data_IF_964951766165
#
_entry.id   IF_964951766165
#
_cell.length_a   1.000
_cell.length_b   1.000
_cell.length_c   1.000
_cell.angle_alpha   90.00
_cell.angle_beta   90.00
_cell.angle_gamma   90.00
#
_symmetry.space_group_name_H-M   'P 1'
#
loop_
_entity.id
_entity.type
_entity.pdbx_description
1 polymer ?
#
# COMPACT_ATOMS: atom_id res chain seq x y z
N UNK A 1 -16.30 3.65 -33.99
CA UNK A 1 -14.88 3.44 -34.86
C UNK A 1 -14.84 2.95 -35.68
N UNK A 2 -14.50 2.72 -36.71
CA UNK A 2 -14.19 1.71 -38.34
C UNK A 2 -12.92 1.67 -38.30
N UNK A 3 -12.69 0.43 -39.12
CA UNK A 3 -11.05 0.03 -39.14
C UNK A 3 -11.38 0.02 -40.78
N UNK A 4 -10.42 0.74 -41.06
CA UNK A 4 -9.95 0.80 -42.77
C UNK A 4 -8.71 0.67 -43.25
N UNK A 5 -8.37 0.39 -44.60
CA UNK A 5 -7.28 0.69 -44.81
C UNK A 5 -6.26 1.40 -45.22
N UNK A 6 -5.19 1.51 -44.59
CA UNK A 6 -4.08 3.25 -44.99
C UNK A 6 -4.40 3.46 -45.77
N UNK A 7 -4.29 3.07 -46.94
CA UNK A 7 -4.47 3.56 -48.34
C UNK A 7 -5.90 4.83 -48.57
N UNK A 8 -6.86 3.73 -47.92
CA UNK A 8 -8.30 4.54 -48.53
C UNK A 8 -8.62 5.70 -46.78
N UNK A 9 -7.73 6.13 -46.15
CA UNK A 9 -7.64 7.09 -44.86
C UNK A 9 -8.02 8.04 -44.98
N UNK A 10 -6.86 9.18 -46.35
CA UNK A 10 -7.11 10.00 -46.49
C UNK A 10 -8.29 10.94 -46.30
N UNK A 11 -8.21 12.09 -45.73
CA UNK A 11 -9.37 12.84 -45.00
C UNK A 11 -9.73 12.39 -43.54
N UNK A 12 -9.50 11.29 -43.33
CA UNK A 12 -10.11 10.81 -42.14
C UNK A 12 -9.13 10.89 -40.85
N UNK A 13 -9.82 11.43 -39.57
CA UNK A 13 -9.47 11.56 -38.38
C UNK A 13 -8.86 10.58 -37.22
N UNK A 14 -7.69 10.59 -37.26
CA UNK A 14 -6.93 9.13 -36.54
C UNK A 14 -7.84 9.35 -35.02
N UNK A 15 -7.67 8.12 -34.43
CA UNK A 15 -8.52 8.14 -33.47
C UNK A 15 -7.80 7.19 -32.10
N UNK A 16 -6.59 7.59 -32.13
CA UNK A 16 -5.28 7.13 -31.64
C UNK A 16 -4.07 7.54 -31.67
N UNK A 17 -3.34 7.85 -31.11
CA UNK A 17 -1.90 8.06 -31.17
C UNK A 17 -0.57 6.96 -32.20
N UNK A 18 -0.18 7.38 -33.03
CA UNK A 18 0.49 6.51 -33.65
C UNK A 18 2.25 6.51 -33.29
N UNK A 19 2.81 5.42 -32.68
CA UNK A 19 3.88 5.89 -31.90
C UNK A 19 4.61 4.85 -33.31
N UNK A 20 5.70 5.44 -33.26
CA UNK A 20 7.21 4.32 -34.00
C UNK A 20 7.98 4.47 -32.68
N UNK A 21 8.43 2.85 -32.84
CA UNK A 21 9.66 2.19 -32.03
C UNK A 21 10.83 2.39 -32.73
N UNK A 22 12.30 2.71 -32.41
CA UNK A 22 13.63 2.16 -33.24
C UNK A 22 14.04 1.86 -32.03
N UNK A 23 14.60 1.11 -31.99
CA UNK A 23 14.95 0.65 -30.94
C UNK A 23 16.32 1.04 -30.55
N UNK A 24 16.72 1.39 -29.20
CA UNK A 24 17.95 2.08 -28.99
C UNK A 24 17.82 3.73 -29.70
N UNK A 25 16.84 4.49 -29.95
CA UNK A 25 16.78 5.54 -30.66
C UNK A 25 15.71 6.48 -30.54
N UNK A 26 14.74 5.76 -30.63
CA UNK A 26 13.42 7.10 -30.39
C UNK A 26 11.93 5.87 -29.98
N UNK A 27 11.17 6.35 -28.92
CA UNK A 27 9.87 6.08 -28.78
C UNK A 27 9.14 7.11 -28.71
N UNK A 28 8.55 7.90 -29.77
CA UNK A 28 7.47 8.81 -30.29
C UNK A 28 6.19 8.52 -30.83
N UNK A 29 5.16 9.43 -30.63
CA UNK A 29 3.88 9.32 -31.27
C UNK A 29 4.21 10.30 -33.10
N UNK A 30 4.66 9.46 -33.79
CA UNK A 30 4.48 10.21 -35.22
C UNK A 30 3.41 10.93 -35.51
N UNK A 31 2.15 10.57 -35.10
CA UNK A 31 0.72 10.74 -35.75
C UNK A 31 -0.15 10.92 -34.23
N UNK A 32 -0.56 12.41 -33.79
CA UNK A 32 -1.21 12.16 -32.38
C UNK A 32 -3.05 11.89 -32.67
N UNK A 33 -3.59 11.32 -32.18
CA UNK A 33 -4.98 11.59 -31.60
C UNK A 33 -5.66 12.66 -32.63
N UNK A 34 -6.66 12.71 -33.60
CA UNK A 34 -7.03 13.78 -33.84
C UNK A 34 -6.79 14.33 -34.92
N UNK A 35 -4.99 13.76 -35.46
CA UNK A 35 -4.77 14.30 -36.76
C UNK A 35 -5.53 13.26 -38.00
N UNK A 36 -5.61 14.94 -39.08
CA UNK A 36 -6.45 14.44 -40.44
C UNK A 36 -5.21 13.87 -41.20
N UNK A 37 -5.87 12.55 -41.50
CA UNK A 37 -4.67 11.98 -42.30
C UNK A 37 -4.25 13.02 -43.78
N UNK A 38 -3.39 13.00 -44.56
CA UNK A 38 -3.00 13.47 -45.66
C UNK A 38 -2.55 12.51 -46.62
N UNK A 39 -1.94 12.75 -47.66
CA UNK A 39 -1.44 11.52 -48.84
C UNK A 39 -0.48 11.80 -48.54
N UNK A 40 0.39 12.65 -47.63
CA UNK A 40 1.71 12.80 -47.77
C UNK A 40 1.78 11.82 -46.33
N UNK A 41 0.81 11.71 -45.27
CA UNK A 41 0.95 10.30 -44.55
C UNK A 41 0.97 8.93 -44.80
N UNK A 42 0.27 8.72 -45.46
CA UNK A 42 0.25 7.68 -45.81
C UNK A 42 1.29 6.48 -46.01
N UNK A 43 2.44 7.26 -47.01
CA UNK A 43 3.84 6.58 -47.00
C UNK A 43 4.44 6.46 -45.16
N UNK A 44 4.21 7.00 -44.15
CA UNK A 44 5.04 7.24 -43.59
C UNK A 44 3.88 6.07 -42.61
N UNK A 45 2.60 5.77 -42.44
CA UNK A 45 1.85 5.28 -41.63
C UNK A 45 2.25 3.49 -42.58
N UNK A 46 2.65 3.56 -43.20
CA UNK A 46 3.08 1.87 -43.83
C UNK A 46 4.43 2.02 -43.28
N UNK A 47 5.76 2.59 -43.19
CA UNK A 47 6.74 2.63 -42.49
C UNK A 47 6.54 2.02 -41.52
N UNK A 48 5.60 2.80 -40.70
CA UNK A 48 5.51 2.13 -38.80
C UNK A 48 4.77 0.68 -39.07
N UNK A 49 4.14 0.15 -39.68
CA UNK A 49 3.42 -1.22 -40.12
C UNK A 49 2.15 -0.76 -40.08
N UNK A 50 1.69 0.17 -40.13
CA UNK A 50 0.24 0.70 -40.28
C UNK A 50 -0.56 0.20 -41.00
N UNK A 51 -0.78 -0.90 -41.33
CA UNK A 51 -1.76 -1.07 -43.13
C UNK A 51 -2.87 -1.18 -42.92
N UNK A 52 -3.58 -1.15 -41.95
CA UNK A 52 -4.66 -0.62 -41.52
C UNK A 52 -5.19 0.43 -40.02
N UNK A 53 -5.80 1.37 -40.13
CA UNK A 53 -5.83 2.38 -39.13
C UNK A 53 -7.45 2.03 -38.51
N UNK A 54 -7.69 2.67 -37.15
CA UNK A 54 -8.78 3.29 -36.58
C UNK A 54 -9.26 4.40 -37.34
N UNK A 55 -10.13 4.94 -37.49
CA UNK A 55 -11.06 6.39 -37.83
C UNK A 55 -12.50 6.66 -37.17
N UNK A 56 -12.29 7.73 -36.96
CA UNK A 56 -13.68 8.27 -35.68
C UNK A 56 -14.61 7.89 -36.54
N UNK A 57 -16.11 7.13 -35.78
CA UNK A 57 -17.01 7.13 -35.88
C UNK A 57 -17.75 7.57 -34.82
N UNK A 58 -18.87 8.53 -34.44
CA UNK A 58 -19.20 8.80 -33.27
C UNK A 58 -20.40 7.77 -32.70
N UNK A 59 -20.07 6.83 -31.76
CA UNK A 59 -20.86 6.10 -30.84
C UNK A 59 -21.23 6.25 -29.77
N UNK A 60 -22.33 6.85 -29.55
CA UNK A 60 -22.32 7.53 -27.76
C UNK A 60 -22.13 6.11 -26.66
N UNK A 61 -22.69 5.06 -27.29
CA UNK A 61 -22.96 3.83 -26.16
C UNK A 61 -20.50 3.60 -25.88
N UNK A 62 -19.95 4.20 -26.31
CA UNK A 62 -18.81 3.78 -26.73
C UNK A 62 -17.86 5.01 -25.33
N UNK A 63 -17.09 4.24 -24.75
CA UNK A 63 -15.87 5.03 -24.21
C UNK A 63 -14.49 5.07 -24.83
N UNK A 64 -13.82 6.15 -24.66
CA UNK A 64 -12.34 6.42 -25.55
C UNK A 64 -11.55 5.58 -24.29
N UNK A 65 -10.42 5.24 -24.50
CA UNK A 65 -9.17 5.05 -23.48
C UNK A 65 -8.88 5.82 -22.68
N UNK A 66 -9.14 6.96 -22.80
CA UNK A 66 -8.18 8.49 -22.47
C UNK A 66 -9.38 8.37 -21.11
N UNK A 67 -10.57 8.76 -21.51
CA UNK A 67 -11.68 9.02 -20.82
C UNK A 67 -11.91 7.70 -19.80
N UNK A 68 -11.59 6.24 -20.24
CA UNK A 68 -11.90 5.29 -19.13
C UNK A 68 -11.11 5.23 -18.57
N UNK A 69 -9.40 6.00 -18.47
CA UNK A 69 -8.70 5.95 -18.03
C UNK A 69 -9.22 6.76 -16.98
N UNK A 70 -9.46 7.95 -17.02
CA UNK A 70 -10.08 8.78 -15.44
C UNK A 70 -10.88 8.06 -15.04
N UNK A 71 -11.98 7.11 -15.59
CA UNK A 71 -12.80 6.65 -14.92
C UNK A 71 -12.20 5.34 -14.07
N UNK A 72 -10.92 4.38 -14.48
CA UNK A 72 -10.58 3.59 -13.44
C UNK A 72 -9.33 4.40 -12.43
N UNK A 73 -9.21 5.42 -12.57
CA UNK A 73 -8.11 6.28 -11.71
C UNK A 73 -9.21 6.93 -10.61
N UNK A 74 -10.18 7.22 -11.18
CA UNK A 74 -11.72 7.40 -9.80
C UNK A 74 -12.08 6.18 -8.87
N UNK A 75 -12.36 5.16 -9.92
CA UNK A 75 -12.25 3.80 -9.42
C UNK A 75 -11.27 3.71 -7.82
N UNK A 76 -9.62 4.09 -8.31
CA UNK A 76 -8.49 3.62 -7.61
C UNK A 76 -8.44 4.25 -6.80
N UNK A 77 -8.76 6.09 -6.63
CA UNK A 77 -8.70 6.95 -5.41
C UNK A 77 -9.24 7.44 -4.95
N UNK A 78 -10.96 7.78 -5.40
CA UNK A 78 -11.85 8.41 -5.22
C UNK A 78 -12.74 8.28 -4.45
N UNK A 79 -12.77 6.89 -5.02
CA UNK A 79 -14.43 6.12 -4.91
C UNK A 79 -15.41 6.61 -6.20
N UNK A 80 -16.56 6.46 -6.26
CA UNK A 80 -17.48 6.53 -7.21
C UNK A 80 -19.13 7.18 -7.08
N UNK A 81 -19.19 7.29 -5.35
CA UNK A 81 -20.72 8.22 -5.52
C UNK A 81 -20.26 9.46 -5.03
N UNK A 82 -19.42 10.17 -5.69
CA UNK A 82 -18.89 11.40 -6.29
C UNK A 82 -19.39 11.93 -7.69
N UNK A 83 -19.34 11.08 -8.28
CA UNK A 83 -19.40 11.21 -10.07
C UNK A 83 -20.17 12.10 -10.51
N UNK A 84 -21.50 11.82 -10.05
CA UNK A 84 -22.92 12.54 -10.62
C UNK A 84 -23.00 14.48 -10.45
N UNK A 85 -22.02 14.62 -9.70
CA UNK A 85 -22.07 16.44 -9.08
C UNK A 85 -20.99 16.93 -9.93
N UNK A 86 -20.09 16.10 -10.94
CA UNK A 86 -18.73 17.47 -10.84
C UNK A 86 -18.76 16.84 -12.56
N UNK A 87 -19.33 16.74 -13.88
CA UNK A 87 -19.22 16.96 -14.76
C UNK A 87 -19.02 17.94 -15.32
N UNK A 88 -18.90 19.03 -15.05
CA UNK A 88 -18.47 20.50 -15.84
C UNK A 88 -17.26 21.04 -15.37
N UNK A 89 -16.22 20.57 -13.83
CA UNK A 89 -14.70 21.01 -13.94
C UNK A 89 -14.34 20.11 -13.43
N UNK A 90 -12.64 20.16 -13.98
CA UNK A 90 -11.58 19.56 -13.65
C UNK A 90 -11.49 18.74 -12.88
N UNK A 91 -10.88 17.18 -12.59
CA UNK A 91 -11.05 16.60 -12.01
C UNK A 91 -10.37 16.78 -10.15
N UNK A 92 -11.87 17.45 -10.21
CA UNK A 92 -11.29 17.37 -8.27
C UNK A 92 -12.21 16.21 -7.59
N UNK A 93 -11.23 15.43 -6.62
CA UNK A 93 -11.88 14.37 -6.00
C UNK A 93 -12.49 15.43 -4.48
N UNK A 94 -13.64 15.31 -4.32
CA UNK A 94 -14.33 16.13 -3.29
C UNK A 94 -14.45 15.89 -1.97
N UNK A 95 -13.06 14.93 -1.46
CA UNK A 95 -12.27 15.05 -0.37
C UNK A 95 -10.87 14.98 -0.65
N UNK A 96 -10.24 15.83 0.34
CA UNK A 96 -8.81 15.75 -0.09
C UNK A 96 -8.46 14.59 -0.30
N UNK A 97 -8.13 14.24 -1.40
CA UNK A 97 -7.44 12.47 -2.18
C UNK A 97 -6.11 12.98 -1.78
N UNK A 98 -5.46 12.03 -1.20
CA UNK A 98 -3.71 11.90 -0.76
C UNK A 98 -3.47 11.23 -1.79
N UNK A 99 -3.90 11.69 -3.00
CA UNK A 99 -3.38 10.91 -4.38
C UNK A 99 -3.45 11.78 -5.72
N UNK A 100 -3.03 11.83 -6.74
CA UNK A 100 -3.38 12.56 -7.86
C UNK A 100 -3.13 11.48 -9.39
N UNK A 101 -3.29 11.70 -10.31
CA UNK A 101 -2.99 11.18 -11.54
C UNK A 101 -2.19 11.70 -11.98
N UNK A 102 -1.08 10.52 -12.93
CA UNK A 102 -0.27 11.18 -13.80
C UNK A 102 -0.79 11.81 -15.47
N UNK A 103 -0.34 12.64 -15.84
CA UNK A 103 -1.04 12.80 -16.99
C UNK A 103 -1.35 12.03 -18.10
N UNK A 104 -2.71 12.17 -18.68
CA UNK A 104 -3.21 10.85 -19.54
C UNK A 104 -2.27 10.07 -21.02
N UNK A 105 -1.66 9.09 -20.60
CA UNK A 105 -1.02 8.95 -22.37
C UNK A 105 -1.59 7.27 -22.35
N UNK A 106 -1.61 7.44 -23.63
CA UNK A 106 -2.64 6.30 -24.54
C UNK A 106 -2.89 5.52 -23.61
N UNK A 107 -3.92 5.89 -23.02
CA UNK A 107 -5.00 5.14 -22.25
C UNK A 107 -4.76 5.14 -20.93
N UNK A 108 -3.22 5.30 -20.65
CA UNK A 108 -2.81 5.10 -18.96
C UNK A 108 -2.82 6.24 -18.04
N UNK A 109 -3.07 6.38 -16.34
CA UNK A 109 -3.10 7.08 -15.63
C UNK A 109 -1.97 5.88 -14.55
N UNK A 110 -1.35 6.66 -14.29
CA UNK A 110 -0.60 6.34 -12.92
C UNK A 110 -0.76 7.39 -11.57
N UNK A 111 -1.55 6.31 -10.63
CA UNK A 111 -1.92 7.13 -9.78
C UNK A 111 -0.41 7.23 -8.40
N UNK A 112 -0.30 8.08 -8.53
CA UNK A 112 0.38 9.19 -7.15
C UNK A 112 0.53 9.46 -5.75
N UNK A 113 1.15 9.06 -5.08
CA UNK A 113 0.88 9.80 -3.59
C UNK A 113 1.09 10.98 -3.06
N UNK A 114 0.27 11.72 -2.67
CA UNK A 114 0.44 13.08 -1.92
C UNK A 114 1.40 13.10 -0.46
N UNK A 115 1.01 12.31 -0.16
CA UNK A 115 1.73 12.28 1.41
C UNK A 115 2.37 10.87 1.46
N UNK A 116 3.09 10.62 2.93
CA UNK A 116 3.66 9.73 2.79
C UNK A 116 2.89 9.01 3.64
N UNK A 117 2.99 7.40 4.12
CA UNK A 117 1.78 6.90 4.97
C UNK A 117 1.82 5.32 4.71
N UNK A 118 1.03 4.66 4.69
CA UNK A 118 0.45 3.47 4.96
C UNK A 118 -0.31 3.35 3.62
N UNK A 119 0.14 2.85 2.44
CA UNK A 119 -0.80 2.52 1.51
C UNK A 119 -1.68 1.01 1.88
N UNK A 120 -3.40 1.56 1.91
CA UNK A 120 -4.15 0.37 2.00
C UNK A 120 -4.93 -0.44 0.09
N UNK A 121 -5.00 -1.26 0.34
CA UNK A 121 -5.32 -1.69 -1.02
C UNK A 121 -6.70 -2.39 -0.57
N UNK A 122 -8.10 -2.52 -1.45
CA UNK A 122 -8.99 -3.36 -1.06
C UNK A 122 -8.78 -4.33 -2.47
N UNK A 123 -8.55 -5.41 -1.84
CA UNK A 123 -7.69 -6.71 -2.87
C UNK A 123 -9.28 -7.05 -3.32
N UNK A 124 -9.99 -7.05 -2.22
CA UNK A 124 -11.65 -7.54 -3.06
C UNK A 124 -11.98 -6.90 -4.23
N UNK A 125 -11.75 -5.62 -3.92
CA UNK A 125 -12.52 -4.80 -4.90
C UNK A 125 -11.40 -4.65 -6.25
N UNK A 126 -10.39 -4.31 -6.16
CA UNK A 126 -9.38 -4.59 -7.30
C UNK A 126 -9.18 -6.00 -8.06
N UNK A 127 -9.59 -7.23 -7.63
CA UNK A 127 -10.50 -8.60 -7.87
C UNK A 127 -11.76 -8.36 -8.59
N UNK A 128 -12.54 -7.85 -8.60
CA UNK A 128 -13.99 -7.70 -9.07
C UNK A 128 -13.37 -6.70 -10.33
N UNK A 129 -13.37 -5.70 -10.22
CA UNK A 129 -12.94 -4.81 -11.61
C UNK A 129 -12.09 -5.20 -12.29
N UNK A 130 -11.05 -6.08 -12.05
CA UNK A 130 -9.77 -6.35 -12.66
C UNK A 130 -11.26 -7.98 -14.08
N UNK A 131 -11.93 -8.61 -12.55
CA UNK A 131 -12.13 -9.45 -13.18
C UNK A 131 -13.40 -9.26 -14.48
N UNK A 132 -13.87 -8.29 -15.00
CA UNK A 132 -14.43 -7.47 -15.95
C UNK A 132 -13.63 -7.98 -17.40
N UNK A 133 -12.52 -8.32 -17.32
CA UNK A 133 -11.54 -8.57 -18.17
C UNK A 133 -11.37 -6.72 -19.11
N UNK A 134 -10.29 -7.00 -20.29
CA UNK A 134 -10.23 -5.32 -20.80
C UNK A 134 -10.21 -4.18 -20.14
N UNK A 135 -10.55 -4.59 -18.35
CA UNK A 135 -10.30 -3.71 -17.25
C UNK A 135 -9.17 -3.48 -16.27
N UNK A 136 -7.55 -2.52 -16.37
CA UNK A 136 -6.78 -3.02 -16.23
C UNK A 136 -6.27 -2.17 -14.84
N UNK A 137 -6.05 -2.50 -13.64
CA UNK A 137 -5.79 -1.68 -12.56
C UNK A 137 -4.37 -2.50 -11.87
N UNK A 138 -3.63 -2.41 -11.87
CA UNK A 138 -2.05 -2.73 -11.17
C UNK A 138 -1.62 -1.92 -9.88
N UNK A 139 -1.52 -2.94 -8.73
CA UNK A 139 -1.28 -1.95 -7.98
C UNK A 139 -0.19 -2.33 -7.25
N UNK A 140 0.78 -1.46 -6.17
CA UNK A 140 2.04 -1.80 -5.07
C UNK A 140 0.94 -3.05 -4.52
N UNK A 141 1.74 -3.46 -3.84
CA UNK A 141 1.41 -4.40 -2.55
C UNK A 141 0.75 -3.29 -1.50
N UNK A 142 -0.63 -3.76 -0.56
CA UNK A 142 -1.16 -3.22 0.52
C UNK A 142 -0.16 -3.74 1.68
N UNK A 143 -0.68 -2.76 3.02
CA UNK A 143 -0.06 -2.83 3.85
C UNK A 143 1.82 -2.75 3.92
N UNK A 144 1.95 -1.74 2.84
CA UNK A 144 3.54 -1.11 2.64
C UNK A 144 3.36 0.25 2.60
N UNK A 145 4.73 0.71 3.57
CA UNK A 145 5.05 2.52 3.51
C UNK A 145 5.29 2.83 2.19
N UNK A 146 4.65 4.33 1.53
CA UNK A 146 4.58 5.08 0.80
C UNK A 146 5.44 6.10 0.85
N UNK A 147 5.97 6.86 -0.04
CA UNK A 147 6.17 8.09 0.45
C UNK A 147 5.66 8.89 -0.63
N UNK A 148 5.71 10.72 -0.61
CA UNK A 148 4.79 11.51 -1.90
C UNK A 148 5.94 11.39 -2.65
N UNK A 149 5.20 11.35 -4.03
CA UNK A 149 5.56 11.31 -5.20
C UNK A 149 6.00 9.40 -5.68
N UNK A 150 5.73 8.80 -4.52
CA UNK A 150 5.52 7.00 -4.97
C UNK A 150 4.33 6.65 -5.77
N UNK A 151 4.71 6.24 -7.15
CA UNK A 151 3.29 5.32 -7.94
C UNK A 151 3.05 4.38 -6.93
N UNK A 152 1.88 3.59 -7.02
CA UNK A 152 0.75 3.25 -6.11
C UNK A 152 0.22 2.08 -6.87
N UNK A 153 -0.35 3.08 -8.22
CA UNK A 153 -1.33 1.86 -9.20
C UNK A 153 -0.67 2.79 -10.93
N UNK A 154 -0.83 1.62 -11.77
CA UNK A 154 -0.89 1.90 -13.18
C UNK A 154 -2.50 1.84 -13.66
N UNK A 155 -3.08 2.74 -14.14
CA UNK A 155 -5.01 1.65 -14.95
C UNK A 155 -4.67 2.33 -16.41
N UNK A 156 -5.64 1.07 -17.01
CA UNK A 156 -5.27 0.91 -18.20
C UNK A 156 -6.89 0.24 -18.78
N UNK A 157 -7.16 0.62 -20.24
CA UNK A 157 -8.58 -0.39 -20.47
C UNK A 157 -7.28 -1.03 -21.63
N UNK A 158 -7.78 -2.49 -22.21
CA UNK A 158 -6.92 -3.21 -23.27
C UNK A 158 -7.34 -2.41 -24.48
N UNK A 159 -9.08 -2.49 -25.02
CA UNK A 159 -8.97 -2.01 -25.99
C UNK A 159 -9.68 -0.45 -26.04
N UNK A 160 -9.20 -0.33 -27.29
CA UNK A 160 -9.17 1.88 -27.94
C UNK A 160 -10.34 2.44 -27.43
N UNK A 161 -11.51 1.75 -26.91
CA UNK A 161 -12.81 1.76 -27.33
C UNK A 161 -13.33 1.17 -25.98
N UNK A 162 -14.20 1.31 -25.44
CA UNK A 162 -14.45 0.31 -24.49
C UNK A 162 -16.47 0.33 -24.02
N UNK A 163 -17.42 0.07 -23.77
CA UNK A 163 -18.79 0.06 -23.93
C UNK A 163 -19.28 0.76 -22.36
N UNK A 164 -19.47 1.94 -22.54
CA UNK A 164 -20.17 2.74 -20.91
C UNK A 164 -20.83 1.90 -19.96
N UNK A 165 -21.61 1.30 -20.40
CA UNK A 165 -22.08 0.29 -19.53
C UNK A 165 -21.25 -0.96 -18.60
N UNK A 166 -20.49 -1.85 -19.36
CA UNK A 166 -19.51 -1.96 -18.31
C UNK A 166 -18.74 -1.56 -17.93
N UNK A 167 -18.08 -0.29 -18.24
CA UNK A 167 -17.10 0.75 -17.07
C UNK A 167 -18.67 1.10 -16.27
N UNK A 168 -19.47 1.72 -16.03
CA UNK A 168 -20.64 1.85 -15.05
C UNK A 168 -20.69 1.08 -14.00
N UNK A 169 -20.90 -0.18 -14.79
CA UNK A 169 -20.91 -1.85 -14.04
C UNK A 169 -19.97 -2.11 -12.70
N UNK A 170 -18.85 -1.62 -13.44
CA UNK A 170 -17.41 -2.18 -12.79
C UNK A 170 -17.26 -0.95 -11.83
N UNK A 171 -17.74 0.75 -12.12
CA UNK A 171 -17.84 1.71 -11.39
C UNK A 171 -18.71 1.08 -9.93
N UNK A 172 -19.94 0.67 -10.22
CA UNK A 172 -20.82 0.53 -8.84
C UNK A 172 -19.92 -0.49 -7.79
N UNK A 173 -18.97 -1.58 -7.88
CA UNK A 173 -17.79 -2.16 -7.01
C UNK A 173 -17.50 -0.97 -5.98
N UNK A 174 -17.52 0.54 -6.03
CA UNK A 174 -16.78 1.27 -5.58
C UNK A 174 -17.26 2.41 -5.27
N UNK A 175 -18.88 2.26 -5.34
CA UNK A 175 -19.19 3.13 -4.93
C UNK A 175 -19.33 3.74 -3.12
N UNK A 176 -19.22 2.13 -2.47
CA UNK A 176 -18.83 2.43 -0.75
C UNK A 176 -17.42 2.91 -0.68
N UNK A 177 -16.43 3.20 -1.58
CA UNK A 177 -15.04 3.83 -1.29
C UNK A 177 -14.33 3.32 -2.32
N UNK A 178 -13.33 4.20 -2.73
CA UNK A 178 -11.84 3.81 -3.73
C UNK A 178 -11.26 2.52 -3.34
N UNK A 179 -10.65 1.75 -4.07
CA UNK A 179 -9.64 0.88 -3.91
C UNK A 179 -8.21 1.11 -3.48
N UNK A 180 -7.96 1.98 -3.06
CA UNK A 180 -6.45 2.81 -2.74
C UNK A 180 -6.99 3.67 -1.63
N UNK A 181 -6.20 3.97 -0.39
CA UNK A 181 -6.08 4.82 0.43
C UNK A 181 -4.60 4.90 1.21
N UNK A 182 -4.42 6.20 1.66
CA UNK A 182 -3.05 6.13 2.09
C UNK A 182 -3.89 6.53 3.52
N UNK A 183 -3.02 5.62 4.93
CA UNK A 183 -3.72 6.18 5.83
C UNK A 183 -2.07 6.98 6.57
N UNK A 184 -2.29 8.16 7.01
CA UNK A 184 -1.12 8.43 7.61
C UNK A 184 -0.36 8.01 8.72
N UNK A 185 0.74 8.16 8.95
CA UNK A 185 1.31 7.87 10.46
C UNK A 185 0.63 8.94 11.51
N UNK A 186 0.46 8.46 12.53
CA UNK A 186 -0.19 9.32 13.43
C UNK A 186 0.86 8.78 14.65
N UNK A 187 0.93 7.73 14.71
CA UNK A 187 1.44 7.83 16.49
C UNK A 187 3.03 8.36 16.77
N UNK A 188 3.16 8.94 17.64
CA UNK A 188 4.15 10.11 17.90
C UNK A 188 4.64 9.68 19.04
N UNK A 189 4.39 8.75 20.22
CA UNK A 189 4.61 8.80 21.52
C UNK A 189 4.78 7.25 22.17
N UNK A 190 5.59 6.56 21.68
CA UNK A 190 6.26 5.24 22.35
C UNK A 190 6.64 4.68 23.61
N UNK A 191 6.39 3.99 24.12
CA UNK A 191 7.05 3.41 25.51
C UNK A 191 7.61 2.21 24.74
N UNK A 192 8.86 2.06 25.31
CA UNK A 192 10.28 0.73 25.48
C UNK A 192 9.77 0.32 27.30
N UNK A 193 9.64 -1.17 27.14
CA UNK A 193 9.64 -1.35 28.61
C UNK A 193 10.95 -2.93 28.42
N UNK A 194 12.22 -2.64 28.62
CA UNK A 194 13.14 -3.84 28.66
C UNK A 194 13.09 -4.43 29.84
N UNK A 195 13.02 -5.96 29.58
CA UNK A 195 12.94 -7.16 30.53
C UNK A 195 14.22 -7.91 30.40
N UNK A 196 14.76 -8.53 31.62
CA UNK A 196 15.37 -9.43 31.96
C UNK A 196 16.83 -9.32 33.15
N UNK A 197 17.05 -10.07 34.05
CA UNK A 197 17.93 -10.40 35.07
C UNK A 197 19.17 -9.50 34.16
N UNK A 198 19.83 -10.11 33.10
CA UNK A 198 21.21 -9.41 32.75
C UNK A 198 20.84 -8.40 32.41
N UNK A 199 20.23 -7.19 31.77
CA UNK A 199 20.04 -6.22 31.86
C UNK A 199 20.04 -5.56 33.17
N UNK A 200 18.97 -5.59 34.12
CA UNK A 200 18.53 -5.03 34.73
C UNK A 200 19.67 -5.27 36.03
N UNK A 201 20.35 -6.01 36.02
CA UNK A 201 21.64 -5.82 36.97
C UNK A 201 23.26 -5.18 36.08
N UNK A 202 22.73 -4.76 34.80
CA UNK A 202 24.07 -4.18 34.31
C UNK A 202 24.78 -4.90 33.89
N UNK A 203 24.43 -6.60 34.10
CA UNK A 203 25.70 -7.53 33.43
C UNK A 203 25.73 -7.85 31.68
N UNK A 204 25.21 -7.34 30.87
CA UNK A 204 24.93 -6.80 29.39
C UNK A 204 24.07 -5.29 29.22
N UNK A 205 24.40 -4.55 27.95
CA UNK A 205 24.07 -3.44 27.79
C UNK A 205 23.03 -3.84 26.76
N UNK A 206 22.02 -2.78 26.97
CA UNK A 206 20.63 -3.33 26.84
C UNK A 206 20.71 -2.86 24.93
N UNK A 207 20.58 -3.64 23.91
CA UNK A 207 20.73 -3.82 22.52
C UNK A 207 19.29 -3.50 21.78
N UNK A 208 18.05 -3.63 22.44
CA UNK A 208 17.02 -3.96 21.99
C UNK A 208 16.73 -2.40 21.85
N UNK A 209 16.37 -1.63 23.00
CA UNK A 209 15.83 0.47 22.73
C UNK A 209 17.23 0.85 21.81
N UNK A 210 17.96 1.36 21.64
CA UNK A 210 18.58 1.37 20.26
C UNK A 210 17.70 1.47 18.98
N UNK A 211 17.85 0.19 18.49
CA UNK A 211 17.27 -0.61 17.24
C UNK A 211 15.51 -0.18 17.16
N UNK A 212 14.46 -0.55 18.28
CA UNK A 212 13.48 0.33 18.55
C UNK A 212 13.07 1.68 18.12
N UNK A 213 14.07 2.40 18.89
CA UNK A 213 13.68 4.12 18.63
C UNK A 213 14.63 4.71 17.39
N UNK A 214 15.25 4.04 16.29
CA UNK A 214 15.35 3.91 15.04
C UNK A 214 14.23 3.66 14.22
N UNK A 215 14.07 2.57 14.19
CA UNK A 215 12.86 1.97 13.73
C UNK A 215 11.92 3.05 13.59
N UNK A 216 11.12 3.17 15.17
CA UNK A 216 9.88 4.10 15.06
C UNK A 216 10.50 5.63 14.80
N UNK A 217 11.48 6.22 14.65
CA UNK A 217 12.16 7.49 14.63
C UNK A 217 11.26 7.14 12.89
N UNK A 218 11.80 6.92 11.76
CA UNK A 218 11.15 6.37 10.60
C UNK A 218 9.72 6.70 9.91
N UNK A 219 9.11 6.49 11.25
CA UNK A 219 7.39 7.18 11.38
C UNK A 219 7.09 8.15 11.69
N UNK A 220 8.28 9.09 12.70
CA UNK A 220 8.22 10.48 13.39
C UNK A 220 7.54 10.06 14.79
N UNK A 221 7.97 9.03 15.15
CA UNK A 221 7.88 9.38 16.50
C UNK A 221 8.66 8.78 17.68
N UNK A 222 8.71 9.41 18.70
CA UNK A 222 9.99 9.15 19.69
C UNK A 222 9.55 8.54 20.96
N UNK A 223 10.64 7.65 21.50
CA UNK A 223 10.49 7.31 22.48
C UNK A 223 10.39 8.41 23.42
N UNK A 224 9.03 7.93 24.40
CA UNK A 224 8.71 9.00 25.28
C UNK A 224 8.94 8.50 27.36
N UNK A 225 9.09 7.23 27.44
CA UNK A 225 8.87 6.22 28.23
C UNK A 225 9.62 5.20 28.11
N UNK A 226 10.77 4.87 29.13
CA UNK A 226 11.56 3.81 29.28
C UNK A 226 12.06 3.35 30.21
N UNK A 227 11.74 2.00 30.50
CA UNK A 227 12.64 1.45 32.09
C UNK A 227 12.81 -0.05 31.46
N UNK A 228 13.47 -0.41 32.50
CA UNK A 228 14.37 -1.68 32.31
C UNK A 228 14.00 -2.40 33.95
N UNK A 229 13.20 -3.74 33.60
CA UNK A 229 12.81 -4.80 34.79
C UNK A 229 13.30 -5.60 34.86
N UNK A 230 13.98 -6.81 36.03
CA UNK A 230 13.91 -7.56 36.50
C UNK A 230 13.09 -9.11 35.88
N UNK A 231 12.64 -10.02 36.04
CA UNK A 231 11.77 -11.15 35.41
C UNK A 231 10.41 -11.10 36.07
N UNK A 232 9.94 -9.86 37.01
CA UNK A 232 9.33 -10.16 37.72
C UNK A 232 7.77 -9.43 36.82
N UNK A 233 7.16 -10.10 36.67
CA UNK A 233 5.72 -10.30 35.81
C UNK A 233 5.00 -8.94 36.30
N UNK A 234 4.66 -8.51 37.29
CA UNK A 234 3.96 -7.88 38.10
C UNK A 234 4.58 -6.07 37.94
N UNK A 235 5.96 -6.13 38.22
CA UNK A 235 6.72 -5.04 37.90
C UNK A 235 6.62 -4.43 36.33
N UNK A 236 6.87 -5.07 35.38
CA UNK A 236 6.43 -5.37 34.38
C UNK A 236 5.20 -4.62 33.81
N UNK A 237 4.29 -5.29 34.24
CA UNK A 237 2.62 -5.13 34.04
C UNK A 237 2.65 -3.13 34.43
N UNK A 238 3.20 -3.29 35.75
CA UNK A 238 2.62 -1.52 36.50
C UNK A 238 3.84 -1.05 35.86
N UNK A 239 4.65 -1.69 35.01
CA UNK A 239 5.40 -0.18 34.24
C UNK A 239 4.98 -0.24 32.68
N UNK A 240 4.04 -1.16 31.85
CA UNK A 240 3.39 -1.03 31.05
C UNK A 240 2.07 0.00 31.30
N UNK A 241 1.55 -0.20 32.34
CA UNK A 241 0.19 0.31 32.64
C UNK A 241 0.66 2.06 33.04
N UNK A 242 1.77 2.31 33.75
CA UNK A 242 2.58 3.75 33.90
C UNK A 242 2.17 4.36 32.52
N UNK A 243 3.51 3.25 31.62
CA UNK A 243 4.14 3.87 30.49
C UNK A 243 2.69 4.67 29.59
N UNK A 244 1.24 3.97 29.80
CA UNK A 244 0.46 4.07 29.10
C UNK A 244 -0.55 5.45 29.98
N UNK A 245 -0.48 5.42 31.27
CA UNK A 245 -0.93 6.23 31.74
C UNK A 245 -0.02 7.56 31.54
N UNK A 246 0.88 7.81 31.16
CA UNK A 246 2.16 9.06 30.86
C UNK A 246 1.96 9.36 29.83
N UNK A 247 1.10 8.46 28.86
CA UNK A 247 0.28 9.24 27.96
C UNK A 247 0.85 8.08 26.32
N UNK A 248 1.91 7.12 26.46
CA UNK A 248 2.23 6.22 25.22
C UNK A 248 0.76 6.08 24.18
N UNK A 249 1.30 5.91 22.91
CA UNK A 249 0.20 5.57 22.31
C UNK A 249 0.73 4.47 21.49
N UNK A 250 1.78 3.80 22.10
CA UNK A 250 2.37 2.66 21.48
C UNK A 250 2.88 1.57 22.75
N UNK A 251 3.14 0.50 23.56
CA UNK A 251 4.20 -0.11 23.99
C UNK A 251 4.90 -0.54 23.47
N UNK A 252 6.03 -1.23 23.42
CA UNK A 252 6.64 -2.28 23.18
C UNK A 252 7.75 -2.96 24.33
N UNK A 253 7.13 -3.92 24.78
CA UNK A 253 8.28 -4.94 25.25
C UNK A 253 9.03 -5.59 25.08
N UNK A 254 10.55 -5.94 25.59
CA UNK A 254 11.72 -6.75 24.69
C UNK A 254 12.17 -7.34 26.13
N UNK A 255 13.10 -8.85 25.51
CA UNK A 255 12.85 -9.85 26.70
C UNK A 255 12.01 -10.49 27.37
N UNK A 256 12.16 -11.51 27.58
CA UNK A 256 11.69 -12.46 28.61
C UNK A 256 10.22 -13.22 27.67
N UNK A 257 10.59 -13.20 26.19
CA UNK A 257 9.29 -13.61 24.99
C UNK A 257 9.49 -14.61 25.07
N UNK A 258 10.24 -15.71 25.25
CA UNK A 258 10.64 -17.34 24.69
C UNK A 258 9.81 -18.32 25.51
N UNK A 259 10.28 -19.25 25.67
CA UNK A 259 8.95 -20.13 26.29
C UNK A 259 9.52 -20.85 27.77
N UNK A 260 10.72 -20.22 28.16
CA UNK A 260 11.88 -20.54 29.31
C UNK A 260 10.87 -20.13 30.54
N UNK A 261 10.94 -21.22 32.11
CA UNK A 261 9.96 -20.28 33.18
C UNK A 261 10.43 -19.00 33.23
N UNK A 262 11.29 -18.46 33.28
CA UNK A 262 11.79 -16.99 33.63
C UNK A 262 11.48 -16.23 32.90
N UNK A 263 10.68 -16.52 31.23
CA UNK A 263 10.52 -15.87 30.39
C UNK A 263 8.82 -14.87 31.15
N UNK A 264 8.49 -13.66 31.51
CA UNK A 264 7.41 -13.22 32.13
C UNK A 264 6.46 -12.43 31.33
N UNK A 265 7.25 -11.71 30.43
CA UNK A 265 7.10 -10.83 29.22
C UNK A 265 5.46 -11.46 29.01
N UNK A 266 5.00 -12.01 28.00
CA UNK A 266 4.11 -12.70 27.86
C UNK A 266 2.95 -12.76 28.49
N UNK A 267 3.06 -13.03 30.28
CA UNK A 267 2.18 -12.94 31.33
C UNK A 267 1.99 -11.68 31.61
N UNK A 268 3.07 -11.22 32.22
CA UNK A 268 2.77 -9.49 32.29
C UNK A 268 1.87 -8.72 31.29
N UNK A 269 1.80 -9.11 29.96
CA UNK A 269 1.33 -8.05 29.00
C UNK A 269 -0.21 -8.34 29.15
N UNK A 270 0.04 -10.09 29.51
CA UNK A 270 -1.82 -10.39 29.83
C UNK A 270 -2.33 -9.62 30.90
N UNK A 271 -1.71 -9.82 31.96
CA UNK A 271 -1.89 -9.13 33.33
C UNK A 271 -2.61 -7.62 33.12
N UNK A 272 -2.04 -7.18 32.34
CA UNK A 272 -2.33 -5.37 31.81
C UNK A 272 -3.84 -5.23 31.82
N UNK A 273 -4.97 -6.80 31.55
CA UNK A 273 -6.02 -6.43 31.13
C UNK A 273 -6.10 -5.88 29.55
N UNK A 274 -4.91 -6.20 28.53
CA UNK A 274 -5.41 -5.79 27.04
C UNK A 274 -5.55 -7.19 26.51
N UNK A 275 -6.35 -7.28 25.24
CA UNK A 275 -7.02 -8.25 24.42
C UNK A 275 -5.76 -8.22 23.71
N UNK A 276 -5.10 -10.01 24.26
CA UNK A 276 -4.46 -10.76 23.18
C UNK A 276 -5.33 -11.02 21.78
N UNK A 277 -4.30 -10.33 21.28
CA UNK A 277 -4.70 -10.63 19.18
C UNK A 277 -3.78 -12.00 18.87
N UNK A 278 -2.68 -11.87 19.27
CA UNK A 278 -1.87 -13.32 18.93
C UNK A 278 -0.57 -13.45 19.85
N UNK A 279 -0.39 -14.46 20.55
CA UNK A 279 1.24 -15.05 20.55
C UNK A 279 1.40 -15.80 19.93
N UNK A 280 2.44 -15.73 18.72
CA UNK A 280 3.02 -16.07 17.97
C UNK A 280 2.44 -15.51 16.60
N UNK A 281 3.71 -16.08 15.53
CA UNK A 281 3.51 -15.62 13.98
C UNK A 281 4.33 -16.28 13.13
N UNK A 282 3.52 -17.24 12.23
CA UNK A 282 3.94 -17.29 11.28
C UNK A 282 4.80 -16.80 10.15
N UNK A 283 5.69 -15.77 10.64
CA UNK A 283 6.39 -15.28 10.25
C UNK A 283 8.21 -15.50 10.68
N UNK A 284 9.22 -15.57 10.23
CA UNK A 284 10.89 -16.37 10.62
C UNK A 284 11.64 -15.17 9.73
N UNK A 285 12.42 -14.31 10.37
CA UNK A 285 12.22 -14.08 11.94
C UNK A 285 11.32 -13.79 12.28
N UNK A 286 10.83 -13.81 13.73
CA UNK A 286 9.83 -13.29 14.49
C UNK A 286 8.37 -14.43 15.12
N UNK A 287 9.00 -15.53 14.97
CA UNK A 287 7.51 -16.39 15.60
C UNK A 287 6.97 -16.32 16.97
N UNK A 288 8.12 -15.63 17.56
CA UNK A 288 7.69 -15.55 19.37
C UNK A 288 7.02 -13.99 19.09
N UNK A 289 6.62 -13.60 18.17
CA UNK A 289 5.71 -12.12 18.36
C UNK A 289 4.72 -12.13 19.32
N UNK A 290 4.20 -10.98 20.02
CA UNK A 290 3.15 -10.81 20.63
C UNK A 290 1.90 -9.61 20.53
N UNK A 291 0.96 -9.63 19.84
CA UNK A 291 0.24 -8.34 19.89
C UNK A 291 -0.73 -8.47 20.75
N UNK A 292 -1.11 -7.21 21.09
CA UNK A 292 -2.72 -7.05 22.19
C UNK A 292 -2.67 -5.79 21.96
N UNK A 293 -4.28 -5.11 22.06
CA UNK A 293 -4.66 -3.67 22.43
C UNK A 293 -5.19 -3.78 24.17
N UNK A 294 -4.59 -2.87 24.50
CA UNK A 294 -5.34 -2.07 25.62
C UNK A 294 -6.40 -1.24 25.58
N UNK A 295 -7.34 -1.12 26.42
CA UNK A 295 -8.31 -0.03 25.96
C UNK A 295 -8.28 0.55 27.17
N UNK A 296 -7.75 2.36 26.90
CA UNK A 296 -7.72 3.02 27.75
C UNK A 296 -8.82 4.04 27.81
N UNK A 297 -9.89 3.50 27.58
CA UNK A 297 -11.30 4.41 27.37
C UNK A 297 -11.39 5.04 26.13
N UNK A 298 -10.65 6.09 25.84
CA UNK A 298 -10.48 7.05 25.02
C UNK A 298 -9.89 6.33 23.78
N UNK A 299 -8.76 5.43 23.84
CA UNK A 299 -8.26 4.66 22.64
C UNK A 299 -7.72 3.41 22.59
N UNK A 300 -7.49 2.83 22.03
CA UNK A 300 -6.94 1.43 22.24
C UNK A 300 -5.27 1.63 21.67
N UNK A 301 -4.70 0.94 22.88
CA UNK A 301 -3.03 1.07 23.07
C UNK A 301 -2.41 -0.31 22.65
N UNK A 302 -1.63 0.05 21.51
CA UNK A 302 -0.98 -1.35 21.08
C UNK A 302 -0.03 -1.77 21.91
N UNK A 303 0.10 -2.70 22.73
CA UNK A 303 1.19 -3.84 23.68
C UNK A 303 1.54 -5.03 22.44
N UNK A 304 3.47 -4.92 22.59
CA UNK A 304 3.28 -5.73 21.54
C UNK A 304 5.23 -6.41 22.13
N UNK A 305 5.14 -7.72 22.57
CA UNK A 305 6.00 -8.29 22.58
C UNK A 305 7.34 -8.85 21.51
N UNK A 306 8.33 -8.00 21.66
CA UNK A 306 9.21 -8.40 20.44
C UNK A 306 9.91 -9.36 20.65
N UNK A 307 10.11 -10.40 19.96
CA UNK A 307 11.34 -11.64 19.91
C UNK A 307 12.70 -10.96 19.99
N UNK A 308 13.66 -11.83 20.54
CA UNK A 308 14.95 -11.44 20.56
C UNK A 308 15.54 -11.38 19.31
N UNK A 309 15.03 -12.14 17.97
CA UNK A 309 16.08 -11.63 16.60
C UNK A 309 15.45 -10.66 16.07
N UNK A 310 14.44 -9.72 16.78
CA UNK A 310 14.30 -8.29 15.93
C UNK A 310 15.47 -7.43 16.47
N UNK A 311 16.15 -7.66 17.29
CA UNK A 311 17.76 -6.91 17.66
C UNK A 311 18.83 -7.12 16.77
N UNK A 312 18.85 -7.97 16.05
CA UNK A 312 20.25 -8.55 15.07
C UNK A 312 19.70 -8.58 13.75
N UNK A 313 18.45 -9.24 13.34
CA UNK A 313 18.27 -9.47 12.14
C UNK A 313 17.67 -7.96 11.26
N UNK A 314 18.49 -8.24 10.12
CA UNK A 314 17.85 -6.85 9.58
C UNK A 314 16.18 -6.47 9.01
N UNK A 315 15.17 -7.76 8.73
CA UNK A 315 14.04 -7.55 8.66
C UNK A 315 13.27 -8.66 9.74
N UNK A 316 12.03 -8.16 9.97
CA UNK A 316 11.79 -9.46 10.83
C UNK A 316 10.11 -9.30 10.92
N UNK A 317 8.98 -9.73 11.51
CA UNK A 317 7.81 -9.45 11.62
C UNK A 317 7.79 -7.95 12.73
N UNK A 318 7.99 -7.61 13.18
CA UNK A 318 8.51 -6.28 13.39
C UNK A 318 8.43 -5.26 12.15
N UNK A 319 9.07 -5.40 11.29
CA UNK A 319 9.45 -4.74 10.12
C UNK A 319 7.63 -4.36 9.38
N UNK A 320 6.99 -5.73 9.41
CA UNK A 320 5.90 -5.72 8.68
C UNK A 320 4.80 -5.12 9.81
N UNK A 321 4.54 -5.18 10.51
CA UNK A 321 3.38 -4.82 11.64
C UNK A 321 3.91 -3.44 11.91
N UNK A 322 4.78 -3.03 12.07
CA UNK A 322 5.32 -1.67 12.18
C UNK A 322 4.67 -0.47 12.00
N UNK A 323 4.94 -0.10 10.21
CA UNK A 323 3.88 0.53 9.87
C UNK A 323 2.49 0.83 9.86
N UNK A 324 1.67 -0.57 10.22
CA UNK A 324 0.34 -0.50 9.85
C UNK A 324 0.07 0.45 11.60
N UNK A 325 1.00 -0.27 12.55
CA UNK A 325 0.54 0.04 14.81
C UNK A 325 0.93 1.52 14.53
N UNK A 326 1.62 2.34 13.50
CA UNK A 326 1.97 3.59 13.38
C UNK A 326 1.12 4.59 12.40
N UNK A 327 0.58 4.01 11.66
CA UNK A 327 -0.97 4.77 11.19
C UNK A 327 -2.48 4.15 11.83
N UNK A 328 -2.25 3.60 13.34
CA UNK A 328 -3.11 3.41 13.74
C UNK A 328 -4.01 2.27 13.24
N UNK A 329 -3.60 1.61 12.27
CA UNK A 329 -4.22 0.43 11.13
C UNK A 329 -4.57 -1.05 12.24
N UNK A 330 -5.61 -1.11 12.54
CA UNK A 330 -5.85 -2.36 13.73
C UNK A 330 -5.53 -3.66 12.45
N UNK A 331 -5.03 -4.81 13.35
CA UNK A 331 -4.27 -5.80 13.15
C UNK A 331 -5.39 -6.72 13.50
N UNK A 332 -5.67 -7.84 13.11
CA UNK A 332 -6.47 -8.95 13.48
C UNK A 332 -5.85 -10.43 13.54
N UNK A 333 -6.31 -11.09 14.03
CA UNK A 333 -5.58 -12.76 14.14
C UNK A 333 -5.43 -13.26 12.73
N UNK A 334 -6.47 -13.19 12.27
CA UNK A 334 -6.32 -13.86 10.57
C UNK A 334 -5.53 -12.94 9.56
N UNK A 335 -5.78 -11.81 9.99
CA UNK A 335 -4.36 -11.03 8.90
C UNK A 335 -2.97 -11.68 9.18
N UNK A 336 -2.82 -11.58 10.76
CA UNK A 336 -1.45 -12.17 11.48
C UNK A 336 -1.39 -13.65 10.54
N UNK A 337 -2.80 -14.85 10.87
CA UNK A 337 -1.90 -16.09 10.34
C UNK A 337 -1.67 -16.06 8.66
N UNK A 338 -2.84 -14.81 7.76
CA UNK A 338 -2.19 -14.80 6.74
C UNK A 338 -1.12 -14.81 6.27
N UNK A 339 0.04 -14.24 7.00
CA UNK A 339 1.22 -14.09 6.63
C UNK A 339 1.66 -14.99 6.30
N UNK A 340 1.63 -16.45 6.51
CA UNK A 340 2.63 -17.93 6.15
C UNK A 340 2.55 -17.86 5.29
N UNK A 341 2.18 -17.30 3.74
CA UNK A 341 2.60 -17.04 3.03
C UNK A 341 3.20 -15.90 2.35
N UNK A 342 4.61 -16.22 2.57
CA UNK A 342 6.25 -15.08 2.07
C UNK A 342 6.35 -14.70 3.63
N UNK A 343 6.23 -15.42 5.00
CA UNK A 343 6.33 -14.93 6.04
C UNK A 343 7.80 -15.70 6.41
N UNK A 344 8.56 -16.44 4.90
CA UNK A 344 10.30 -16.23 5.46
C UNK A 344 10.88 -15.47 4.67
N UNK A 345 11.76 -14.60 5.39
CA UNK A 345 12.85 -13.96 4.97
C UNK A 345 13.87 -14.68 4.39
N UNK A 346 14.56 -14.94 3.85
CA UNK A 346 15.76 -15.57 2.91
C UNK A 346 16.92 -14.92 3.31
N UNK A 347 17.03 -13.72 4.21
CA UNK A 347 18.03 -12.85 4.19
C UNK A 347 19.11 -12.62 3.44
N UNK A 348 18.60 -12.25 2.48
CA UNK A 348 19.75 -11.95 0.94
C UNK A 348 20.19 -10.61 1.66
N UNK A 349 21.64 -10.61 0.68
CA UNK A 349 22.65 -10.00 1.16
C UNK A 349 22.80 -8.66 0.75
N UNK A 350 21.57 -8.34 -0.50
CA UNK A 350 21.26 -6.82 -0.75
C UNK A 350 19.71 -6.96 -0.05
N UNK A 351 19.37 -6.37 1.20
CA UNK A 351 17.83 -6.43 1.03
C UNK A 351 17.00 -5.17 0.31
N UNK A 352 16.36 -5.92 -0.50
CA UNK A 352 14.88 -4.91 -1.51
C UNK A 352 13.75 -4.67 -0.59
N UNK A 353 13.44 -5.04 1.06
CA UNK A 353 12.00 -4.46 1.91
C UNK A 353 11.68 -3.15 1.61
N UNK A 354 10.75 -3.36 1.53
CA UNK A 354 9.22 -4.03 0.97
C UNK A 354 8.92 -4.60 -0.23
N UNK A 355 9.98 -3.74 -1.31
CA UNK A 355 10.31 -4.65 -2.59
C UNK A 355 10.29 -5.91 -3.10
N UNK A 356 9.97 -6.68 -1.82
CA UNK A 356 10.00 -9.08 -1.53
C UNK A 356 9.17 -9.48 -1.66
N UNK A 357 9.11 -10.67 -1.47
CA UNK A 357 8.17 -11.21 -1.64
C UNK A 357 7.95 -11.34 0.30
N UNK A 358 8.92 -10.94 1.26
CA UNK A 358 8.99 -11.19 2.76
C UNK A 358 7.57 -10.28 3.13
N UNK A 359 6.70 -11.03 3.88
CA UNK A 359 5.35 -10.28 4.62
C UNK A 359 4.13 -9.73 3.21
N UNK A 360 3.91 -10.22 2.30
CA UNK A 360 2.99 -10.35 1.37
C UNK A 360 2.03 -11.43 1.21
N UNK A 361 1.90 -11.58 2.42
CA UNK A 361 0.65 -13.23 2.42
C UNK A 361 -0.53 -12.37 2.44
N UNK A 362 -1.33 -13.16 1.57
CA UNK A 362 -3.01 -12.93 1.26
C UNK A 362 -3.45 -12.32 2.10
#
# INVERSE_FOLDING_TARGET
MKLIKTTEAVGQVLCHDITQIVPGVKKDAVFRKGHIITKEDIPVLLSVGKDTIYIWENDETMMHENEAAEVLYRMSACGTKKIEADTQSGVSCGTVSKMHPSPVKEGKIEVIADCDGLLKVDSKKLKKVNSFGELMIATRHGNTTVKKGDKLAGTRIIPLVIKKDKLKEASNICEDGPILDIKPFVVRKAAIITTGNEVYHGRIQDAFTPVIEKKIAEFGAQMMFHEVFDDDDKKITDGCLRAIEAGAEIVFCTGGMSVDPDDKTPLAIKNTGARIVSYGSPVLPGAMFLLSYYDAGDRLVPICGLPGCAMYNKRTIFDIVLPRLMARDMIYADELAGLGEGGLCLNCDVCTFPNCGFGKGF
#
